data_IF_875998753901
#
_entry.id   IF_875998753901
#
_cell.length_a   1.000
_cell.length_b   1.000
_cell.length_c   1.000
_cell.angle_alpha   90.00
_cell.angle_beta   90.00
_cell.angle_gamma   90.00
#
_symmetry.space_group_name_H-M   'P 1'
#
loop_
_entity.id
_entity.type
_entity.pdbx_description
1 polymer ?
#
# COMPACT_ATOMS: atom_id res chain seq x y z
N UNK A 1 13.35 37.72 -46.29
CA UNK A 1 12.84 37.89 -45.19
C UNK A 1 12.41 36.50 -44.25
N UNK A 2 13.21 36.73 -43.06
CA UNK A 2 13.47 35.24 -42.60
C UNK A 2 12.24 34.88 -41.69
N UNK A 3 11.73 33.98 -41.51
CA UNK A 3 10.68 34.26 -40.68
C UNK A 3 11.26 33.64 -39.21
N UNK A 4 11.20 34.12 -38.46
CA UNK A 4 11.81 33.39 -37.02
C UNK A 4 10.69 32.16 -36.60
N UNK A 5 10.42 31.34 -36.38
CA UNK A 5 9.74 30.58 -36.06
C UNK A 5 10.04 30.52 -34.25
N UNK A 6 9.53 32.07 -33.32
CA UNK A 6 9.74 31.23 -32.11
C UNK A 6 8.70 29.96 -31.60
N UNK A 7 9.49 29.01 -31.12
CA UNK A 7 8.90 27.51 -31.06
C UNK A 7 9.18 28.06 -29.23
N UNK A 8 7.78 28.88 -28.83
CA UNK A 8 7.50 28.76 -26.77
C UNK A 8 7.63 27.45 -26.71
N UNK A 9 8.88 26.77 -26.19
CA UNK A 9 8.64 25.93 -25.02
C UNK A 9 8.16 26.21 -24.01
N UNK A 10 6.75 25.65 -23.83
CA UNK A 10 6.06 25.74 -22.55
C UNK A 10 6.83 24.56 -21.53
N UNK A 11 7.72 24.82 -20.95
CA UNK A 11 7.70 23.68 -19.45
C UNK A 11 6.75 22.99 -19.11
N UNK A 12 6.87 21.89 -20.05
CA UNK A 12 5.77 20.99 -18.55
C UNK A 12 6.09 20.76 -17.31
N UNK A 13 5.84 21.82 -16.77
CA UNK A 13 5.48 21.87 -15.35
C UNK A 13 5.13 20.39 -14.91
N UNK A 14 5.82 19.09 -14.94
CA UNK A 14 5.55 17.78 -14.21
C UNK A 14 4.42 18.64 -13.09
N UNK A 15 3.38 18.88 -12.65
CA UNK A 15 2.59 19.00 -11.77
C UNK A 15 2.24 18.00 -10.64
N UNK A 16 3.56 18.09 -9.69
CA UNK A 16 3.72 17.16 -8.31
C UNK A 16 2.49 17.12 -7.63
N UNK A 17 1.92 15.37 -8.27
CA UNK A 17 0.46 14.70 -8.10
C UNK A 17 0.23 15.42 -5.96
N UNK A 18 -0.65 15.72 -5.83
CA UNK A 18 -1.38 15.67 -4.28
C UNK A 18 -1.68 14.38 -3.69
N UNK A 19 -0.90 13.57 -2.97
CA UNK A 19 -0.99 12.53 -2.61
C UNK A 19 -2.42 12.39 -1.90
N UNK A 20 -3.76 13.22 -1.70
CA UNK A 20 -4.75 13.00 -1.60
C UNK A 20 -5.32 12.06 -2.85
N UNK A 21 -4.79 12.28 -4.21
CA UNK A 21 -5.66 11.49 -5.35
C UNK A 21 -5.68 10.19 -5.08
N UNK A 22 -4.79 9.73 -4.53
CA UNK A 22 -4.31 8.12 -3.78
C UNK A 22 -5.00 7.60 -2.72
N UNK A 23 -5.55 8.43 -2.46
CA UNK A 23 -6.81 7.89 -1.27
C UNK A 23 -8.31 8.35 -1.23
N UNK A 24 -8.92 7.53 -0.84
CA UNK A 24 -10.19 8.08 -0.41
C UNK A 24 -10.42 7.76 0.78
N UNK A 25 -11.20 9.00 1.45
CA UNK A 25 -11.02 9.38 2.66
C UNK A 25 -12.88 9.47 3.44
N UNK A 26 -12.71 9.16 4.58
CA UNK A 26 -14.28 9.00 4.78
C UNK A 26 -14.28 9.26 6.07
N UNK A 27 -15.64 10.05 6.71
CA UNK A 27 -15.18 10.39 7.87
C UNK A 27 -16.80 9.32 8.81
N UNK A 28 -16.36 8.79 9.88
CA UNK A 28 -17.51 7.63 10.56
C UNK A 28 -18.18 8.50 11.48
N UNK A 29 -19.41 8.03 11.58
CA UNK A 29 -20.43 8.47 12.72
C UNK A 29 -20.14 8.02 13.81
N UNK A 30 -19.16 7.13 14.30
CA UNK A 30 -18.95 6.48 15.29
C UNK A 30 -17.58 7.32 16.23
N UNK A 31 -17.68 7.61 17.52
CA UNK A 31 -17.03 7.97 17.88
C UNK A 31 -15.82 6.89 18.77
N UNK A 32 -16.48 5.83 19.60
CA UNK A 32 -15.46 5.14 20.02
C UNK A 32 -15.04 4.07 19.20
N UNK A 33 -13.55 4.31 19.56
CA UNK A 33 -12.27 3.74 18.18
C UNK A 33 -12.45 2.40 18.04
N UNK A 34 -12.76 1.90 19.15
CA UNK A 34 -12.74 0.17 19.50
C UNK A 34 -14.55 -0.34 18.67
N UNK A 35 -15.24 0.45 18.88
CA UNK A 35 -16.40 0.18 18.01
C UNK A 35 -16.39 0.72 16.69
N UNK A 36 -15.86 1.35 16.72
CA UNK A 36 -15.80 2.02 15.06
C UNK A 36 -15.05 0.75 14.22
N UNK A 37 -13.90 0.43 14.58
CA UNK A 37 -12.88 -0.83 13.91
C UNK A 37 -13.65 -2.44 14.15
N UNK A 38 -14.54 -2.57 15.07
CA UNK A 38 -15.72 -3.38 15.47
C UNK A 38 -16.67 -3.54 14.16
N UNK A 39 -17.26 -2.09 13.71
CA UNK A 39 -18.41 -1.71 12.98
C UNK A 39 -18.04 -1.75 11.38
N UNK A 40 -17.04 -1.53 11.48
CA UNK A 40 -15.67 -1.36 10.16
C UNK A 40 -15.58 -2.92 9.99
N UNK A 41 -15.31 -3.75 10.85
CA UNK A 41 -14.81 -5.01 9.88
C UNK A 41 -16.48 -6.03 9.50
N UNK A 42 -16.85 -5.98 10.65
CA UNK A 42 -18.21 -6.25 10.30
C UNK A 42 -19.34 -5.98 9.14
N UNK A 43 -18.90 -4.98 8.67
CA UNK A 43 -19.84 -4.13 7.72
C UNK A 43 -18.98 -4.65 6.05
N UNK A 44 -17.80 -4.76 6.52
CA UNK A 44 -16.74 -5.47 5.29
C UNK A 44 -17.36 -7.02 5.29
N UNK A 45 -17.26 -8.14 6.00
CA UNK A 45 -17.57 -8.83 6.04
C UNK A 45 -19.31 -9.45 6.08
N UNK A 46 -20.22 -8.40 5.90
CA UNK A 46 -22.10 -8.43 5.59
C UNK A 46 -21.66 -7.59 4.47
N UNK A 47 -20.90 -7.67 3.52
CA UNK A 47 -20.86 -7.03 2.19
C UNK A 47 -20.01 -8.06 1.54
N UNK A 48 -19.84 -9.48 2.04
CA UNK A 48 -19.28 -10.09 0.85
C UNK A 48 -17.61 -10.01 0.76
N UNK A 49 -16.77 -9.42 1.97
CA UNK A 49 -15.55 -8.91 1.93
C UNK A 49 -14.72 -9.63 2.82
N UNK A 50 -13.49 -10.53 2.64
CA UNK A 50 -12.76 -11.34 3.57
C UNK A 50 -12.10 -10.17 4.78
N UNK A 51 -12.36 -10.57 6.11
CA UNK A 51 -11.22 -9.56 6.77
C UNK A 51 -9.91 -10.26 7.22
N UNK A 52 -8.84 -10.26 6.98
CA UNK A 52 -7.72 -11.64 6.86
C UNK A 52 -6.77 -11.45 8.53
N UNK A 53 -6.35 -10.19 9.06
CA UNK A 53 -5.71 -9.30 9.57
C UNK A 53 -6.50 -8.56 10.31
N UNK A 54 -6.57 -7.97 11.21
CA UNK A 54 -6.28 -6.70 12.17
C UNK A 54 -5.22 -6.15 12.52
N UNK A 55 -4.36 -4.97 12.44
CA UNK A 55 -3.20 -4.84 12.81
C UNK A 55 -3.53 -3.42 13.93
N UNK A 56 -3.12 -3.25 14.78
CA UNK A 56 -3.44 -2.08 15.87
C UNK A 56 -1.78 -1.65 15.97
N UNK A 57 -1.60 -0.47 15.06
CA UNK A 57 -0.68 -0.08 15.17
C UNK A 57 0.18 1.10 16.07
N UNK A 58 -0.64 1.52 16.89
CA UNK A 58 -0.67 2.28 18.26
C UNK A 58 -0.13 1.35 19.14
N UNK A 59 -0.57 0.11 19.46
CA UNK A 59 0.12 -0.57 20.44
C UNK A 59 1.16 -0.91 19.79
N UNK A 60 1.62 -1.32 18.47
CA UNK A 60 2.98 -1.67 18.41
C UNK A 60 3.76 -0.78 18.51
N UNK A 61 3.66 0.37 18.24
CA UNK A 61 4.36 2.07 18.82
C UNK A 61 4.46 1.71 19.97
N UNK A 62 3.28 1.94 20.76
CA UNK A 62 3.99 2.19 22.03
C UNK A 62 4.47 0.71 22.99
N UNK A 63 4.29 -0.36 22.54
CA UNK A 63 5.22 -1.48 23.23
C UNK A 63 6.64 -1.48 22.75
N UNK A 64 7.10 -0.58 21.49
CA UNK A 64 8.37 -0.09 20.85
C UNK A 64 9.39 0.61 21.52
N UNK A 65 8.31 1.95 21.50
CA UNK A 65 8.44 3.21 22.08
C UNK A 65 8.47 4.37 23.54
N UNK A 66 7.06 3.71 24.05
CA UNK A 66 6.11 4.42 25.24
C UNK A 66 5.42 5.09 24.46
N UNK A 67 5.70 5.76 23.23
CA UNK A 67 5.11 6.82 22.82
C UNK A 67 3.55 7.08 22.77
N UNK A 68 2.90 7.69 23.19
CA UNK A 68 1.52 7.65 22.53
C UNK A 68 1.35 8.48 20.90
N UNK A 69 1.02 7.26 20.21
CA UNK A 69 0.91 7.50 18.99
C UNK A 69 -0.73 8.33 18.59
N UNK A 70 -1.83 8.18 19.65
CA UNK A 70 -3.14 7.91 19.21
C UNK A 70 -3.46 6.52 18.99
N UNK A 71 -5.23 6.84 18.38
CA UNK A 71 -5.52 5.28 17.99
C UNK A 71 -5.75 4.86 15.94
N UNK A 72 -4.96 3.53 16.19
CA UNK A 72 -4.93 3.33 14.72
C UNK A 72 -4.71 2.41 14.59
N UNK A 73 -5.76 1.88 13.47
CA UNK A 73 -5.69 0.17 12.95
C UNK A 73 -5.75 0.19 11.86
N UNK A 74 -4.92 -0.83 10.88
CA UNK A 74 -4.98 -1.41 9.48
C UNK A 74 -5.67 -2.81 9.51
N UNK A 75 -6.48 -2.91 8.92
CA UNK A 75 -7.57 -4.10 8.44
C UNK A 75 -6.75 -4.25 6.89
N UNK A 76 -6.56 -5.71 6.56
CA UNK A 76 -6.30 -6.56 5.95
C UNK A 76 -7.03 -7.02 5.37
N UNK A 77 -8.08 -7.13 4.15
CA UNK A 77 -8.99 -8.41 3.92
C UNK A 77 -9.03 -7.94 2.07
N UNK A 78 -10.19 -8.39 1.88
CA UNK A 78 -10.61 -8.20 0.46
C UNK A 78 -10.17 -9.47 -0.51
N UNK A 79 -9.63 -10.56 0.12
CA UNK A 79 -9.40 -11.89 -0.67
C UNK A 79 -10.89 -12.35 -1.05
N UNK A 80 -10.51 -12.59 -2.69
CA UNK A 80 -11.39 -13.42 -3.55
C UNK A 80 -10.53 -14.48 -4.11
N UNK A 81 -11.41 -15.52 -4.09
CA UNK A 81 -10.99 -16.82 -5.20
C UNK A 81 -10.69 -16.04 -6.32
N UNK A 82 -11.48 -15.28 -7.49
CA UNK A 82 -10.94 -15.04 -8.55
C UNK A 82 -10.01 -13.94 -8.81
N UNK A 83 -9.34 -13.57 -7.74
CA UNK A 83 -8.46 -12.84 -7.89
C UNK A 83 -6.95 -13.93 -7.56
N UNK A 84 -6.67 -15.10 -7.40
CA UNK A 84 -5.66 -15.57 -7.03
C UNK A 84 -4.45 -15.77 -8.06
N UNK A 85 -4.79 -15.59 -9.48
CA UNK A 85 -4.15 -15.53 -10.22
C UNK A 85 -3.41 -14.26 -10.46
N UNK A 86 -3.64 -12.64 -9.95
CA UNK A 86 -4.04 -11.72 -10.64
C UNK A 86 -2.07 -11.42 -9.78
N UNK A 87 -1.88 -11.84 -8.97
CA UNK A 87 -0.44 -11.89 -8.27
C UNK A 87 0.58 -12.55 -9.66
N UNK A 88 0.53 -13.79 -9.84
CA UNK A 88 1.52 -13.98 -11.39
C UNK A 88 1.98 -12.97 -12.53
N UNK A 89 0.33 -12.09 -13.14
CA UNK A 89 -0.13 -11.63 -14.22
C UNK A 89 0.58 -10.33 -13.93
N UNK A 90 0.20 -9.57 -12.40
CA UNK A 90 0.14 -8.00 -12.21
C UNK A 90 0.66 -7.98 -11.34
N UNK A 91 2.23 -8.70 -10.60
CA UNK A 91 2.72 -8.69 -8.89
C UNK A 91 2.22 -7.41 -8.18
N UNK A 92 2.45 -5.69 -9.58
CA UNK A 92 2.43 -4.66 -8.64
C UNK A 92 1.06 -4.62 -7.91
N UNK A 93 -0.06 -5.43 -8.63
CA UNK A 93 -1.39 -5.03 -7.77
C UNK A 93 -1.25 -6.09 -6.20
N UNK A 94 -0.68 -6.47 -6.08
CA UNK A 94 -0.41 -6.81 -4.77
C UNK A 94 0.16 -5.70 -3.34
N UNK A 95 0.33 -4.41 -3.78
CA UNK A 95 -0.14 -3.87 -2.92
C UNK A 95 -1.33 -2.95 -3.01
N UNK A 96 -2.21 -3.38 -4.00
CA UNK A 96 -3.45 -3.32 -4.35
C UNK A 96 -4.99 -4.04 -3.30
N UNK A 97 -4.50 -5.28 -3.56
CA UNK A 97 -5.29 -7.06 -3.26
C UNK A 97 -4.35 -7.62 -2.40
N UNK A 98 -4.62 -8.35 -1.51
CA UNK A 98 -5.54 -8.11 -0.34
C UNK A 98 -5.33 -6.08 -0.29
N UNK A 99 -6.95 -5.69 0.25
CA UNK A 99 -6.92 -4.24 0.16
C UNK A 99 -6.46 -3.68 1.89
N UNK A 100 -5.72 -2.67 2.43
CA UNK A 100 -5.77 -2.12 3.25
C UNK A 100 -6.80 -0.97 3.82
N UNK A 101 -6.91 -1.22 4.71
CA UNK A 101 -8.14 0.18 5.26
C UNK A 101 -7.21 0.61 6.47
N UNK A 102 -6.84 2.01 6.92
CA UNK A 102 -6.86 2.69 7.41
C UNK A 102 -7.56 3.52 8.60
N UNK A 103 -7.96 2.86 9.69
CA UNK A 103 -8.89 3.82 10.72
C UNK A 103 -7.47 4.53 11.36
N UNK A 104 -8.39 5.20 12.02
CA UNK A 104 -7.57 6.14 12.65
C UNK A 104 -8.00 7.35 13.43
N UNK A 105 -7.76 8.04 14.23
CA UNK A 105 -8.36 8.99 14.94
C UNK A 105 -7.58 10.51 14.79
N UNK A 106 -8.24 12.07 14.37
CA UNK A 106 -7.77 12.48 14.43
C UNK A 106 -7.95 13.73 15.28
N UNK A 107 -8.71 13.67 16.63
CA UNK A 107 -9.30 14.08 17.60
C UNK A 107 -9.98 13.69 18.20
N UNK A 108 -10.76 14.00 19.35
CA UNK A 108 -12.01 13.26 20.47
C UNK A 108 -12.64 12.95 19.79
N UNK A 109 -13.11 13.87 18.75
CA UNK A 109 -14.89 13.32 18.23
C UNK A 109 -14.53 13.24 16.46
N UNK A 110 -13.62 12.59 16.25
CA UNK A 110 -13.31 12.68 14.72
C UNK A 110 -12.51 11.50 14.19
N UNK A 111 -13.05 10.48 13.71
CA UNK A 111 -12.53 8.96 13.66
C UNK A 111 -12.67 9.05 11.80
N UNK A 112 -11.73 8.79 10.97
CA UNK A 112 -11.19 8.75 9.82
C UNK A 112 -11.02 7.30 9.24
N UNK A 113 -11.38 6.84 8.09
CA UNK A 113 -11.15 5.71 7.65
C UNK A 113 -10.48 6.08 5.96
N UNK A 114 -9.56 5.52 6.00
CA UNK A 114 -9.23 5.57 4.13
C UNK A 114 -8.84 4.39 3.47
N UNK A 115 -8.95 4.22 2.35
CA UNK A 115 -8.82 3.54 1.76
C UNK A 115 -7.84 3.99 0.21
N UNK A 116 -7.05 3.17 -0.40
CA UNK A 116 -6.40 3.14 -1.57
C UNK A 116 -7.24 3.72 -2.59
N UNK A 117 -6.92 4.33 -3.71
CA UNK A 117 -7.59 4.85 -4.88
C UNK A 117 -7.03 4.13 -5.85
N UNK A 118 -8.00 3.06 -5.87
CA UNK A 118 -7.15 1.52 -6.96
C UNK A 118 -7.22 1.81 -8.22
N UNK A 119 -8.06 2.62 -8.99
CA UNK A 119 -8.21 2.90 -10.32
C UNK A 119 -6.78 3.06 -10.65
N UNK A 120 -6.15 4.31 -10.65
CA UNK A 120 -4.80 5.08 -10.86
C UNK A 120 -3.86 3.45 -11.47
N UNK A 121 -3.44 2.86 -10.28
CA UNK A 121 -2.42 1.41 -10.07
C UNK A 121 -3.55 0.71 -11.29
N UNK A 122 -4.52 -0.06 -10.93
CA UNK A 122 -5.48 -0.71 -11.91
C UNK A 122 -4.89 -0.48 -13.41
N UNK A 123 -5.44 1.16 -13.59
CA UNK A 123 -4.90 1.64 -15.17
C UNK A 123 -3.58 1.22 -15.50
N UNK A 124 -2.86 1.00 -15.02
CA UNK A 124 -1.54 1.23 -15.29
C UNK A 124 -1.32 -0.54 -15.53
N UNK A 125 -1.74 -1.59 -14.92
CA UNK A 125 -1.67 -2.85 -15.28
C UNK A 125 -2.53 -3.77 -15.96
N UNK A 126 -3.69 -2.42 -16.06
CA UNK A 126 -4.77 -3.69 -16.76
C UNK A 126 -4.67 -4.53 -18.40
N UNK A 127 -3.46 -3.92 -18.90
CA UNK A 127 -3.00 -4.49 -20.27
C UNK A 127 -2.98 -6.35 -20.00
N UNK A 128 -2.48 -6.55 -18.59
CA UNK A 128 -1.88 -7.53 -17.99
C UNK A 128 -3.44 -8.52 -17.33
N UNK A 129 -4.16 -7.94 -17.28
CA UNK A 129 -4.83 -8.80 -16.87
C UNK A 129 -6.83 -9.03 -18.11
N UNK A 130 -7.50 -10.01 -17.77
CA UNK A 130 -8.64 -10.47 -18.50
C UNK A 130 -9.57 -9.08 -17.90
N UNK A 131 -10.67 -9.18 -18.71
CA UNK A 131 -11.78 -8.24 -18.39
C UNK A 131 -12.45 -8.19 -17.27
N UNK A 132 -12.44 -10.15 -16.99
CA UNK A 132 -13.42 -10.54 -15.77
C UNK A 132 -12.69 -9.96 -14.34
N UNK A 133 -10.93 -10.27 -14.45
CA UNK A 133 -10.45 -9.76 -13.48
C UNK A 133 -10.60 -7.74 -13.21
N UNK A 134 -10.32 -7.73 -14.06
CA UNK A 134 -10.61 -5.97 -14.29
C UNK A 134 -11.83 -5.70 -13.07
N UNK A 135 -12.88 -6.06 -14.18
CA UNK A 135 -14.39 -6.49 -13.08
C UNK A 135 -14.28 -6.77 -12.06
N UNK A 136 -13.73 -7.58 -11.54
CA UNK A 136 -13.68 -8.23 -10.17
C UNK A 136 -12.64 -7.18 -9.13
N UNK A 137 -11.65 -6.78 -9.48
CA UNK A 137 -10.98 -5.56 -8.50
C UNK A 137 -11.84 -4.38 -8.52
N UNK A 138 -12.71 -4.27 -9.66
CA UNK A 138 -13.76 -2.67 -9.74
C UNK A 138 -14.55 -2.80 -8.58
N UNK A 139 -14.98 -4.41 -8.75
CA UNK A 139 -16.25 -4.77 -7.65
C UNK A 139 -15.84 -4.94 -6.46
N UNK A 140 -14.57 -5.69 -5.83
CA UNK A 140 -14.28 -5.50 -4.79
C UNK A 140 -14.28 -4.44 -4.04
N UNK A 141 -13.27 -3.26 -4.89
CA UNK A 141 -13.47 -2.18 -4.16
C UNK A 141 -14.84 -1.08 -3.75
N UNK A 142 -16.20 -1.61 -5.00
CA UNK A 142 -16.95 -1.00 -4.83
C UNK A 142 -17.41 -1.55 -3.29
N UNK A 143 -17.66 -2.64 -3.40
CA UNK A 143 -17.93 -3.39 -2.09
C UNK A 143 -17.57 -2.77 -0.78
N UNK A 144 -16.02 -2.35 -0.41
CA UNK A 144 -15.13 -2.26 0.16
C UNK A 144 -16.03 -0.88 0.77
N UNK A 145 -15.74 0.31 -0.84
CA UNK A 145 -16.35 1.83 -0.34
C UNK A 145 -17.84 1.67 0.08
N UNK A 146 -18.90 1.25 -0.73
CA UNK A 146 -20.30 0.53 0.40
C UNK A 146 -19.81 0.44 1.47
N UNK A 147 -19.35 -0.89 1.93
CA UNK A 147 -19.22 -0.82 3.29
C UNK A 147 -18.90 -0.08 4.34
N UNK A 148 -17.96 1.29 3.95
CA UNK A 148 -17.30 2.03 4.29
C UNK A 148 -18.52 3.24 4.37
N UNK A 149 -19.13 3.52 3.82
CA UNK A 149 -20.42 4.73 3.43
C UNK A 149 -21.77 4.24 4.22
N UNK A 150 -21.89 2.94 4.33
CA UNK A 150 -23.19 2.64 5.99
C UNK A 150 -22.49 3.37 7.18
N UNK A 151 -21.08 3.44 7.74
CA UNK A 151 -20.92 4.51 8.82
C UNK A 151 -20.33 5.05 8.65
N UNK A 152 -20.28 5.80 7.49
CA UNK A 152 -19.95 7.30 7.36
C UNK A 152 -21.07 8.71 7.74
N UNK A 153 -20.39 9.80 8.27
CA UNK A 153 -21.04 10.72 7.92
C UNK A 153 -21.11 11.44 6.43
N UNK A 154 -19.67 11.78 6.06
CA UNK A 154 -19.79 12.28 5.04
C UNK A 154 -18.65 11.59 4.04
N UNK A 155 -18.46 11.28 2.80
CA UNK A 155 -17.60 10.83 2.02
C UNK A 155 -16.28 12.40 1.44
N UNK A 156 -15.24 12.06 1.32
CA UNK A 156 -14.86 13.37 0.70
C UNK A 156 -14.59 12.89 -1.13
N UNK A 157 -15.32 13.68 -1.55
CA UNK A 157 -14.91 13.61 -3.14
C UNK A 157 -13.55 13.45 -3.35
N UNK A 158 -13.46 12.69 -4.34
CA UNK A 158 -12.47 12.38 -5.03
C UNK A 158 -12.47 13.38 -6.39
N UNK A 159 -10.87 14.04 -6.05
CA UNK A 159 -10.73 14.53 -7.16
C UNK A 159 -10.63 13.97 -8.50
N UNK A 160 -11.04 14.32 -9.42
CA UNK A 160 -10.98 13.48 -10.65
C UNK A 160 -9.90 13.54 -11.58
N UNK A 161 -8.93 13.90 -11.14
CA UNK A 161 -7.50 14.28 -12.06
C UNK A 161 -7.19 12.56 -12.25
N UNK A 162 -6.96 12.76 -13.49
CA UNK A 162 -5.92 11.17 -13.78
C UNK A 162 -4.99 11.24 -13.41
N UNK A 163 -4.28 10.26 -12.93
CA UNK A 163 -3.05 9.85 -12.07
C UNK A 163 -2.35 8.95 -12.92
N UNK A 164 -1.09 9.64 -14.03
CA UNK A 164 -0.80 8.31 -14.73
C UNK A 164 0.83 8.66 -13.91
N UNK A 165 0.74 6.77 -13.78
CA UNK A 165 2.62 6.59 -13.40
C UNK A 165 3.10 6.52 -14.85
N UNK A 166 4.25 7.56 -14.82
CA UNK A 166 5.49 7.23 -15.69
C UNK A 166 6.48 6.09 -15.54
N UNK A 167 6.55 5.71 -14.24
CA UNK A 167 7.36 4.69 -13.91
C UNK A 167 6.28 3.25 -13.11
N UNK A 168 6.76 2.46 -13.14
CA UNK A 168 6.49 1.05 -12.43
C UNK A 168 6.71 1.79 -11.06
N UNK A 169 5.11 1.67 -10.17
CA UNK A 169 5.15 1.48 -8.94
C UNK A 169 6.09 0.55 -7.80
N UNK A 170 6.07 -0.48 -8.59
CA UNK A 170 7.23 -1.64 -7.83
C UNK A 170 8.36 -1.73 -8.43
N UNK A 171 9.08 -2.01 -7.96
CA UNK A 171 10.54 -2.61 -8.26
C UNK A 171 10.41 -4.24 -8.07
N UNK A 172 11.27 -5.00 -9.15
CA UNK A 172 11.35 -6.79 -8.90
C UNK A 172 12.54 -6.75 -9.16
N UNK A 173 13.29 -7.94 -8.55
CA UNK A 173 14.64 -8.85 -8.48
C UNK A 173 14.58 -10.04 -9.06
N UNK A 174 15.25 -10.51 -9.62
CA UNK A 174 15.28 -11.56 -9.75
C UNK A 174 16.22 -12.77 -8.44
N UNK A 175 15.54 -13.95 -7.94
CA UNK A 175 16.36 -14.33 -7.06
C UNK A 175 16.94 -15.68 -7.77
N UNK A 176 17.88 -16.07 -7.83
CA UNK A 176 18.48 -17.01 -8.34
C UNK A 176 18.93 -18.19 -7.64
N UNK A 177 18.96 -19.41 -7.66
CA UNK A 177 19.83 -20.71 -6.62
C UNK A 177 19.22 -21.29 -5.40
N UNK A 178 18.00 -20.62 -5.46
CA UNK A 178 16.94 -20.89 -4.32
C UNK A 178 15.80 -21.81 -4.64
N UNK A 179 15.15 -22.35 -3.55
CA UNK A 179 13.76 -22.90 -3.89
C UNK A 179 12.47 -21.71 -3.22
N UNK A 180 11.84 -22.08 -3.39
CA UNK A 180 10.78 -21.19 -2.90
C UNK A 180 10.72 -20.96 -1.45
N UNK A 181 10.93 -22.04 -0.45
CA UNK A 181 10.60 -22.01 0.93
C UNK A 181 11.90 -21.57 1.28
N UNK A 182 13.22 -22.10 0.94
CA UNK A 182 14.28 -21.80 1.25
C UNK A 182 14.51 -19.98 1.12
N UNK A 183 14.18 -19.18 -0.07
CA UNK A 183 13.80 -18.45 -0.78
C UNK A 183 12.99 -17.22 0.65
N UNK A 184 11.88 -18.02 0.75
CA UNK A 184 10.89 -17.55 1.64
C UNK A 184 11.86 -16.67 3.29
N UNK A 185 12.18 -17.90 3.76
CA UNK A 185 12.77 -18.09 5.07
C UNK A 185 14.20 -17.02 5.10
N UNK A 186 15.03 -17.22 4.22
CA UNK A 186 15.94 -16.27 3.96
C UNK A 186 15.04 -14.84 3.64
N UNK A 187 14.43 -14.23 2.89
CA UNK A 187 13.84 -12.90 3.19
C UNK A 187 13.23 -12.88 3.85
N UNK A 188 12.56 -13.21 5.18
CA UNK A 188 12.43 -12.92 6.64
C UNK A 188 13.52 -13.01 7.24
N UNK A 189 14.16 -13.50 7.27
CA UNK A 189 15.18 -13.10 8.21
C UNK A 189 15.85 -11.94 8.19
N UNK A 190 16.48 -11.79 6.64
CA UNK A 190 16.74 -10.42 5.87
C UNK A 190 16.72 -9.29 6.38
N UNK A 191 14.58 -9.00 6.09
CA UNK A 191 13.74 -8.20 6.77
C UNK A 191 13.89 -7.37 8.03
N UNK A 192 14.04 -8.77 9.09
CA UNK A 192 14.30 -8.78 10.51
C UNK A 192 15.41 -8.04 10.57
N UNK A 193 16.71 -8.69 9.65
CA UNK A 193 17.70 -8.00 10.41
C UNK A 193 18.04 -7.05 10.13
N UNK A 194 17.80 -6.41 8.73
CA UNK A 194 17.68 -4.38 8.54
C UNK A 194 16.35 -3.99 9.99
N UNK A 195 16.00 -4.12 10.34
CA UNK A 195 14.90 -3.91 11.20
C UNK A 195 13.63 -3.39 10.49
N UNK A 196 13.12 -4.21 9.35
CA UNK A 196 12.20 -3.65 8.60
C UNK A 196 11.31 -5.56 9.09
N UNK A 197 10.86 -5.13 10.70
CA UNK A 197 10.09 -6.41 11.34
C UNK A 197 8.96 -7.07 10.51
N UNK A 198 9.31 -8.45 10.80
CA UNK A 198 7.92 -9.43 9.64
C UNK A 198 6.77 -9.20 10.78
N UNK A 199 5.73 -8.30 10.54
CA UNK A 199 4.85 -8.19 11.46
C UNK A 199 3.46 -9.95 11.26
N UNK A 200 4.02 -9.92 9.87
CA UNK A 200 2.91 -11.02 9.21
C UNK A 200 3.41 -11.48 7.83
N UNK A 201 2.73 -12.57 7.49
CA UNK A 201 2.95 -12.98 6.11
C UNK A 201 1.56 -13.83 5.36
N UNK A 202 1.40 -12.75 4.47
CA UNK A 202 -0.28 -13.24 3.87
C UNK A 202 0.31 -14.44 2.43
N UNK A 203 -0.69 -15.31 2.22
CA UNK A 203 -0.04 -16.17 1.04
C UNK A 203 -1.41 -16.46 -0.03
N UNK A 204 -1.68 -15.16 -0.51
CA UNK A 204 -3.10 -14.81 -1.46
C UNK A 204 -2.77 -15.85 -2.53
N UNK A 205 -1.90 -16.39 -2.70
CA UNK A 205 -1.89 -17.47 -3.72
C UNK A 205 -1.01 -18.57 -3.86
N UNK A 206 -0.79 -20.05 -4.16
CA UNK A 206 0.12 -20.75 -4.53
C UNK A 206 1.11 -20.25 -5.21
N UNK A 207 2.37 -20.33 -4.16
CA UNK A 207 3.66 -19.52 -4.51
C UNK A 207 4.33 -18.20 -4.52
N UNK A 208 3.28 -17.67 -4.15
CA UNK A 208 2.74 -16.09 -3.48
C UNK A 208 2.94 -15.97 -2.20
N UNK A 209 3.89 -15.15 -1.52
CA UNK A 209 4.07 -15.34 -0.19
C UNK A 209 3.86 -13.21 0.18
N UNK A 210 3.58 -12.47 0.51
CA UNK A 210 3.63 -11.09 0.56
C UNK A 210 3.56 -10.97 2.24
N UNK A 211 5.16 -10.55 2.15
CA UNK A 211 5.62 -10.05 4.14
C UNK A 211 4.87 -8.47 4.18
N UNK A 212 4.29 -8.44 5.78
CA UNK A 212 3.86 -7.13 5.92
C UNK A 212 4.73 -6.77 6.88
N UNK A 213 6.11 -6.15 6.07
CA UNK A 213 7.50 -5.94 6.84
C UNK A 213 6.93 -4.22 7.44
N UNK A 214 7.40 -3.69 8.78
CA UNK A 214 7.86 -2.52 9.19
C UNK A 214 8.66 -2.31 10.06
N UNK A 215 9.53 -1.04 9.54
CA UNK A 215 10.20 0.06 10.58
C UNK A 215 9.26 0.71 11.60
N UNK A 216 8.88 0.17 12.45
CA UNK A 216 8.03 0.91 13.65
C UNK A 216 8.66 2.88 13.58
N UNK A 217 9.84 3.23 13.79
CA UNK A 217 10.19 4.38 13.53
C UNK A 217 9.84 5.12 12.69
N UNK A 218 9.88 4.32 11.31
CA UNK A 218 9.53 5.22 10.19
C UNK A 218 8.20 5.19 9.73
N UNK A 219 7.50 4.28 10.24
CA UNK A 219 5.71 4.13 10.59
C UNK A 219 5.50 5.55 11.54
N UNK A 220 5.76 5.29 12.91
CA UNK A 220 5.52 6.26 13.43
C UNK A 220 5.44 7.83 12.74
N UNK A 221 6.45 8.19 12.10
CA UNK A 221 6.90 9.58 11.63
C UNK A 221 5.80 9.53 10.39
N UNK A 222 5.78 8.77 9.38
CA UNK A 222 5.28 8.97 7.88
C UNK A 222 3.77 8.99 8.45
N UNK A 223 3.17 8.28 9.52
CA UNK A 223 1.05 8.17 10.16
C UNK A 223 1.32 9.16 10.47
N UNK A 224 2.33 9.88 11.67
CA UNK A 224 1.88 11.13 12.81
C UNK A 224 1.44 11.88 10.93
N UNK A 225 2.22 12.79 10.20
CA UNK A 225 1.61 13.24 8.95
C UNK A 225 0.74 12.87 7.75
N UNK A 226 0.59 11.81 7.64
CA UNK A 226 0.26 11.31 6.46
C UNK A 226 -0.52 9.99 7.07
N UNK A 227 -1.36 9.82 8.10
CA UNK A 227 -2.27 8.91 7.88
C UNK A 227 -2.74 7.96 7.40
N UNK A 228 -3.58 8.52 6.10
CA UNK A 228 -3.75 7.63 4.81
C UNK A 228 -3.38 7.16 4.11
N UNK A 229 -1.68 7.58 4.98
CA UNK A 229 -0.37 6.49 3.75
C UNK A 229 -0.58 4.70 4.58
N UNK A 230 -1.12 4.50 5.59
CA UNK A 230 -1.57 3.33 6.17
C UNK A 230 -2.14 2.17 5.11
N UNK A 231 -2.62 2.90 3.95
CA UNK A 231 -3.61 1.92 3.02
C UNK A 231 -2.21 1.20 1.95
N UNK A 232 -1.04 2.01 2.19
CA UNK A 232 0.30 1.26 1.51
C UNK A 232 1.50 0.69 2.89
N UNK A 233 1.05 0.95 4.08
CA UNK A 233 2.04 0.31 5.31
C UNK A 233 1.06 -1.05 5.65
N UNK A 234 1.28 -1.85 6.72
CA UNK A 234 3.00 -2.01 6.31
C UNK A 234 3.58 -2.08 5.08
N UNK A 235 5.41 -2.10 4.99
CA UNK A 235 5.50 -1.86 3.48
C UNK A 235 5.24 -3.92 2.78
N UNK A 236 4.89 -3.77 1.62
CA UNK A 236 4.81 -5.10 1.05
C UNK A 236 5.93 -5.52 0.58
N UNK A 237 6.48 -6.43 0.96
CA UNK A 237 7.40 -7.07 -0.15
C UNK A 237 7.06 -8.48 -0.42
N UNK A 238 7.12 -8.77 -1.60
CA UNK A 238 6.14 -10.24 -1.59
C UNK A 238 7.69 -10.74 -2.72
N UNK A 239 7.24 -12.25 -2.79
CA UNK A 239 7.63 -13.15 -2.74
C UNK A 239 6.82 -14.04 -3.79
N UNK A 240 7.45 -14.11 -5.26
CA UNK A 240 6.28 -14.90 -6.44
C UNK A 240 7.47 -16.33 -6.89
N UNK A 241 6.84 -16.94 -6.85
CA UNK A 241 7.42 -18.35 -7.98
C UNK A 241 6.22 -18.50 -9.00
N UNK A 242 7.41 -18.40 -10.53
CA UNK A 242 6.73 -18.41 -11.66
C UNK A 242 7.64 -19.37 -12.44
N UNK A 243 7.09 -19.71 -13.16
CA UNK A 243 7.96 -20.30 -14.69
C UNK A 243 9.17 -19.61 -14.89
N UNK A 244 9.22 -18.63 -15.05
CA UNK A 244 10.62 -17.89 -14.85
C UNK A 244 11.59 -17.84 -13.96
N UNK A 245 11.04 -18.53 -12.44
CA UNK A 245 11.68 -18.40 -11.64
C UNK A 245 11.36 -17.64 -10.28
N UNK A 246 12.18 -17.54 -9.48
CA UNK A 246 11.52 -16.67 -7.83
C UNK A 246 11.95 -15.05 -8.39
N UNK A 247 11.12 -14.62 -7.63
CA UNK A 247 11.05 -13.22 -7.86
C UNK A 247 10.47 -12.27 -6.59
N UNK A 248 11.75 -11.28 -6.16
CA UNK A 248 11.08 -10.45 -5.11
C UNK A 248 10.98 -9.01 -5.66
N UNK A 249 9.85 -8.37 -4.79
CA UNK A 249 9.06 -6.70 -5.32
C UNK A 249 8.64 -6.00 -4.30
N UNK A 250 9.16 -4.86 -4.43
CA UNK A 250 8.22 -4.03 -3.35
C UNK A 250 8.39 -2.59 -4.21
N UNK A 251 7.43 -1.93 -3.00
CA UNK A 251 7.28 -0.37 -3.74
C UNK A 251 8.43 0.51 -4.11
N UNK A 252 8.28 1.12 -5.26
CA UNK A 252 9.18 2.03 -6.17
C UNK A 252 9.21 3.38 -5.44
N UNK A 253 9.90 3.43 -3.99
CA UNK A 253 9.67 4.21 -3.48
C UNK A 253 10.59 5.59 -4.16
N UNK A 254 11.72 5.15 -4.50
CA UNK A 254 12.21 6.86 -5.31
C UNK A 254 10.91 7.29 -6.42
N UNK A 255 10.36 6.01 -7.06
CA UNK A 255 9.78 6.62 -7.88
C UNK A 255 8.21 7.43 -7.01
N UNK A 256 7.65 7.02 -5.62
CA UNK A 256 6.81 7.68 -5.19
C UNK A 256 7.25 8.98 -4.41
N UNK A 257 8.57 8.93 -4.20
CA UNK A 257 9.03 10.41 -3.75
C UNK A 257 8.97 11.83 -4.40
N UNK A 258 9.49 10.85 -5.70
CA UNK A 258 9.48 12.08 -6.88
C UNK A 258 7.59 12.50 -7.26
N UNK A 259 7.04 11.77 -7.15
CA UNK A 259 5.57 11.67 -7.50
C UNK A 259 4.95 12.76 -6.37
N UNK A 260 5.72 12.67 -5.59
CA UNK A 260 5.05 13.31 -3.88
C UNK A 260 5.99 14.19 -3.90
N UNK A 261 6.81 14.49 -4.19
CA UNK A 261 7.85 16.00 -3.86
C UNK A 261 7.73 17.26 -3.51
N UNK A 262 6.45 17.69 -3.85
CA UNK A 262 6.30 18.56 -3.47
C UNK A 262 5.57 18.81 -2.18
N UNK A 263 5.26 17.38 -1.87
CA UNK A 263 4.14 17.28 -0.30
C UNK A 263 4.87 16.82 0.57
N UNK A 264 6.25 16.23 0.68
CA UNK A 264 7.46 15.51 1.32
C UNK A 264 8.17 16.43 2.02
N UNK A 265 8.45 16.55 3.28
CA UNK A 265 9.37 17.46 3.82
C UNK A 265 10.92 16.68 3.57
N UNK A 266 11.93 16.94 3.66
CA UNK A 266 13.43 16.40 4.06
C UNK A 266 12.89 15.22 4.50
N UNK A 267 12.84 15.30 6.07
CA UNK A 267 12.64 14.45 6.92
C UNK A 267 12.13 13.64 6.21
N UNK A 268 10.76 13.19 5.86
CA UNK A 268 10.05 12.59 5.29
C UNK A 268 10.88 11.70 4.14
N UNK A 269 11.10 12.34 3.37
CA UNK A 269 11.90 11.86 2.11
C UNK A 269 13.42 11.36 2.63
N UNK A 270 13.75 11.77 2.83
CA UNK A 270 15.01 10.90 4.27
C UNK A 270 14.62 9.58 4.33
N UNK A 271 13.53 9.51 5.40
CA UNK A 271 12.70 8.36 5.99
C UNK A 271 12.45 7.21 4.92
N UNK A 272 12.45 7.75 3.78
CA UNK A 272 11.15 6.53 2.89
C UNK A 272 12.57 6.22 1.76
N UNK A 273 14.07 7.53 1.62
CA UNK A 273 15.17 6.67 1.07
C UNK A 273 15.34 5.71 1.89
N UNK A 274 15.42 6.11 3.31
CA UNK A 274 16.25 4.96 4.38
C UNK A 274 15.58 3.78 3.72
N UNK A 275 13.71 3.87 4.10
CA UNK A 275 13.00 2.50 4.17
C UNK A 275 13.36 1.33 2.86
N UNK A 276 13.37 2.33 1.73
CA UNK A 276 13.84 1.69 0.54
C UNK A 276 15.01 1.01 0.46
N UNK A 277 16.08 1.69 1.32
CA UNK A 277 17.69 0.79 1.38
C UNK A 277 17.80 0.19 2.16
N UNK A 278 16.83 0.06 3.18
CA UNK A 278 16.69 -1.19 4.08
C UNK A 278 16.13 -2.37 3.65
N UNK A 279 14.93 -2.26 2.46
CA UNK A 279 14.47 -3.54 1.61
C UNK A 279 15.14 -3.86 0.71
N UNK A 280 16.37 -3.09 -0.33
CA UNK A 280 17.24 -3.59 -0.84
C UNK A 280 18.50 -3.94 -0.08
N UNK A 281 18.28 -4.08 0.81
CA UNK A 281 19.53 -4.89 1.91
C UNK A 281 18.88 -5.80 1.97
N UNK A 282 17.74 -6.33 2.25
CA UNK A 282 17.19 -7.49 2.92
C UNK A 282 17.54 -7.97 1.20
N UNK A 283 16.94 -7.53 0.05
CA UNK A 283 16.92 -8.60 -1.22
C UNK A 283 18.13 -8.66 -1.60
N UNK A 284 19.70 -8.37 -0.97
CA UNK A 284 20.73 -8.86 -1.59
C UNK A 284 21.41 -9.69 -0.63
N UNK A 285 21.05 -9.50 0.18
CA UNK A 285 21.33 -10.69 1.97
C UNK A 285 20.76 -11.39 1.56
N UNK A 286 19.41 -11.80 1.17
CA UNK A 286 18.65 -12.99 0.51
C UNK A 286 19.50 -13.50 -0.78
N UNK A 287 19.58 -13.08 -1.19
CA UNK A 287 20.35 -13.36 -2.83
C UNK A 287 21.80 -13.41 -2.76
N UNK A 288 22.54 -13.26 -1.72
CA UNK A 288 24.24 -13.92 -1.27
C UNK A 288 24.86 -12.85 -2.41
N UNK A 289 24.13 -11.50 -2.44
CA UNK A 289 24.83 -10.23 -3.37
C UNK A 289 25.28 -9.45 -2.41
#
# INVERSE_FOLDING_TARGET
MIKLIFALIFPILALALDPSHLYKTYELRESDFKKAVESLRQSMQSSGLSVDKVLTVSDAIRARSGADFGEYTIIFGCNSPKLQNIPTKAPALLNVVPCSVAIYRINSNVIKVSILNHSPILDAYKSSLTPEEVKEINLTFKKLESAILKLSTKSKPLFRQRIAFKESIVQEFELKGLDYDSAKTLLKSSLDGVNMNVLDILEPAKGVSVFLACNLSYGEEILKKMPEFGTFAPCRVYLISSEKGLKVGFLNIPALVKLFSKYLSQKEREIFEKAYKDMLQAYKDTSGQ
#
